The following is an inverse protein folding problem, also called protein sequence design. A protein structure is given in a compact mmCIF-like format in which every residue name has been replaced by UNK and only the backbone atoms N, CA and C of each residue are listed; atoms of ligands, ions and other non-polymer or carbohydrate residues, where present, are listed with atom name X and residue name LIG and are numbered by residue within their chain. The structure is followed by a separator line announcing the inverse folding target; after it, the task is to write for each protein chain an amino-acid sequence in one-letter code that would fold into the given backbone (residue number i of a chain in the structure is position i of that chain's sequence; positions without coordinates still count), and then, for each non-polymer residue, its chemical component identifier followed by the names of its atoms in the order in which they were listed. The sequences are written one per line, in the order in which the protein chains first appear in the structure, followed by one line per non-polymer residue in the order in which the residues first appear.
data_IF_887308440324
#
_entry.id   IF_887308440324
#
_cell.length_a   1.000
_cell.length_b   1.000
_cell.length_c   1.000
_cell.angle_alpha   90.00
_cell.angle_beta   90.00
_cell.angle_gamma   90.00
#
_symmetry.space_group_name_H-M   'P 1'
#
loop_
_entity.id
_entity.type
_entity.pdbx_description
1 polymer ?
#
# COMPACT_ATOMS: atom_id res chain seq x y z
N UNK A 1 20.55 28.25 -23.10
CA UNK A 1 20.18 29.06 -22.04
C UNK A 1 18.76 28.87 -21.64
N UNK A 2 18.33 28.37 -21.20
CA UNK A 2 18.50 27.60 -19.52
C UNK A 2 18.19 26.07 -19.44
N UNK A 3 19.25 26.02 -18.60
CA UNK A 3 19.35 24.24 -18.49
C UNK A 3 18.79 23.66 -16.90
N UNK A 4 18.62 22.40 -16.95
CA UNK A 4 18.22 21.65 -15.73
C UNK A 4 17.01 21.79 -15.28
N UNK A 5 15.72 20.85 -14.52
CA UNK A 5 16.47 19.02 -14.00
C UNK A 5 15.33 18.75 -13.60
N UNK A 6 15.92 17.20 -13.79
CA UNK A 6 14.94 16.07 -13.16
C UNK A 6 13.69 16.43 -12.58
N UNK A 7 12.62 15.27 -13.29
CA UNK A 7 11.85 14.48 -11.40
C UNK A 7 11.53 13.28 -11.68
N UNK A 8 12.78 12.25 -10.98
CA UNK A 8 12.88 10.88 -10.83
C UNK A 8 11.99 10.97 -9.47
N UNK A 9 10.29 10.96 -9.52
CA UNK A 9 9.55 11.02 -8.41
C UNK A 9 8.36 11.06 -8.39
N UNK A 10 7.49 9.99 -8.65
CA UNK A 10 5.73 10.08 -8.83
C UNK A 10 5.55 10.03 -7.80
N UNK A 11 6.01 11.17 -6.26
CA UNK A 11 5.44 10.56 -5.01
C UNK A 11 4.30 11.55 -4.71
N UNK A 12 3.60 11.95 -5.95
CA UNK A 12 2.10 11.98 -5.42
C UNK A 12 1.19 11.19 -4.22
N UNK A 13 0.26 11.94 -3.49
CA UNK A 13 -0.15 11.69 -2.28
C UNK A 13 -1.17 10.32 -3.12
N UNK A 14 -1.24 8.99 -2.22
CA UNK A 14 -1.92 7.91 -3.27
C UNK A 14 -3.61 8.15 -2.70
N UNK A 15 -4.39 8.73 -3.30
CA UNK A 15 -5.70 9.10 -3.18
C UNK A 15 -6.58 7.95 -3.45
N UNK A 16 -7.47 7.69 -3.20
CA UNK A 16 -8.84 7.04 -3.49
C UNK A 16 -9.93 7.25 -4.48
N UNK A 17 -9.95 6.68 -5.33
CA UNK A 17 -11.53 6.93 -5.88
C UNK A 17 -12.58 7.26 -6.01
N UNK A 18 -12.83 7.06 -4.48
CA UNK A 18 -13.94 6.90 -3.57
C UNK A 18 -14.30 8.58 -2.90
N UNK A 19 -12.74 9.35 -3.38
CA UNK A 19 -12.75 10.43 -2.49
C UNK A 19 -13.39 11.89 -2.81
N UNK A 20 -14.23 11.32 -4.15
CA UNK A 20 -15.37 12.65 -4.32
C UNK A 20 -16.72 12.07 -3.35
N UNK A 21 -16.82 11.20 -2.72
CA UNK A 21 -17.93 10.48 -2.28
C UNK A 21 -18.04 10.70 -0.49
N UNK A 22 -18.76 10.99 0.21
CA UNK A 22 -18.57 11.60 1.16
C UNK A 22 -18.85 10.59 2.53
N UNK A 23 -19.93 9.92 2.04
CA UNK A 23 -20.10 8.69 2.62
C UNK A 23 -18.92 7.87 2.48
N UNK A 24 -18.23 7.72 1.15
CA UNK A 24 -16.92 6.47 1.16
C UNK A 24 -15.90 7.11 1.78
N UNK A 25 -15.66 8.65 1.67
CA UNK A 25 -14.68 9.36 2.80
C UNK A 25 -14.62 8.95 4.04
N UNK A 26 -15.61 9.54 4.82
CA UNK A 26 -15.59 8.71 5.87
C UNK A 26 -14.96 7.29 6.18
N UNK A 27 -15.36 6.28 5.63
CA UNK A 27 -14.92 5.04 5.37
C UNK A 27 -13.52 4.61 5.09
N UNK A 28 -12.88 5.83 4.05
CA UNK A 28 -11.54 5.76 3.45
C UNK A 28 -10.76 6.04 4.51
N UNK A 29 -10.68 7.33 5.22
CA UNK A 29 -10.29 7.46 6.65
C UNK A 29 -9.70 7.09 7.69
N UNK A 30 -11.29 5.99 7.82
CA UNK A 30 -10.84 5.44 8.96
C UNK A 30 -9.72 4.07 8.53
N UNK A 31 -9.96 3.39 7.07
CA UNK A 31 -9.22 2.56 6.50
C UNK A 31 -7.48 3.11 6.46
N UNK A 32 -7.84 4.55 6.36
CA UNK A 32 -6.01 5.25 6.04
C UNK A 32 -5.35 5.51 7.20
N UNK A 33 -6.16 5.62 8.60
CA UNK A 33 -6.09 5.38 10.09
C UNK A 33 -5.74 4.18 10.23
N UNK A 34 -6.08 3.18 9.83
CA UNK A 34 -5.59 1.86 10.29
C UNK A 34 -4.43 1.39 9.57
N UNK A 35 -3.54 1.63 8.12
CA UNK A 35 -2.84 1.64 7.23
C UNK A 35 -1.42 1.23 7.78
N UNK A 36 -1.46 2.24 9.55
CA UNK A 36 0.02 1.99 10.04
C UNK A 36 0.25 0.71 10.71
N UNK A 37 -0.51 0.34 11.25
CA UNK A 37 -1.06 -0.63 11.80
C UNK A 37 -0.52 -2.09 11.14
N UNK A 38 -1.84 -2.51 9.84
CA UNK A 38 -1.44 -3.10 8.88
C UNK A 38 0.20 -3.41 8.81
N UNK A 39 0.30 -2.15 8.19
CA UNK A 39 1.80 -1.98 7.79
C UNK A 39 3.09 -2.70 8.84
N UNK A 40 2.96 -2.65 10.12
CA UNK A 40 3.36 -3.06 11.21
C UNK A 40 3.30 -4.29 11.26
N UNK A 41 2.36 -4.84 11.37
CA UNK A 41 2.07 -6.29 11.37
C UNK A 41 2.12 -7.29 10.01
N UNK A 42 2.89 -6.46 9.02
CA UNK A 42 3.21 -6.95 7.25
C UNK A 42 4.86 -7.02 7.96
N UNK A 43 5.44 -5.83 8.13
CA UNK A 43 6.79 -6.06 8.56
C UNK A 43 6.97 -6.88 9.73
N UNK A 44 6.63 -6.90 10.84
CA UNK A 44 7.06 -8.21 12.09
C UNK A 44 6.82 -9.64 11.31
N UNK A 45 5.67 -9.72 10.68
CA UNK A 45 5.88 -11.47 9.96
C UNK A 45 6.59 -11.38 9.12
N UNK A 46 7.25 -10.56 8.06
CA UNK A 46 8.62 -10.52 7.61
C UNK A 46 9.53 -10.88 8.20
N UNK A 47 9.88 -10.07 9.14
CA UNK A 47 10.84 -10.10 10.07
C UNK A 47 11.13 -11.72 10.75
N UNK A 48 10.01 -12.05 11.09
CA UNK A 48 9.55 -13.05 11.91
C UNK A 48 9.62 -14.41 11.18
N UNK A 49 9.69 -14.24 9.55
CA UNK A 49 9.45 -15.08 8.73
C UNK A 49 8.34 -15.73 8.78
N UNK A 50 7.53 -15.65 9.20
CA UNK A 50 6.19 -15.62 9.00
C UNK A 50 5.16 -16.12 7.44
N UNK A 51 5.98 -16.59 7.22
CA UNK A 51 4.96 -16.50 5.52
C UNK A 51 3.59 -16.73 5.43
N UNK A 52 2.76 -17.92 5.99
CA UNK A 52 1.49 -17.72 5.69
C UNK A 52 0.94 -16.22 6.41
N UNK A 53 1.52 -15.94 7.56
CA UNK A 53 0.65 -14.99 7.84
C UNK A 53 0.86 -13.45 7.39
N UNK A 54 2.32 -13.52 6.85
CA UNK A 54 2.50 -12.44 5.43
C UNK A 54 1.57 -12.53 4.71
N UNK A 55 1.26 -13.72 4.33
CA UNK A 55 0.38 -13.65 2.75
C UNK A 55 -1.21 -13.50 3.12
N UNK A 56 -1.37 -14.09 4.23
CA UNK A 56 -2.70 -13.59 5.13
C UNK A 56 -3.02 -12.15 5.32
N UNK A 57 -1.97 -11.72 5.45
CA UNK A 57 -2.20 -9.95 5.59
C UNK A 57 -2.31 -9.34 4.13
N UNK A 58 -1.50 -9.87 3.51
CA UNK A 58 -1.66 -9.33 2.20
C UNK A 58 -2.88 -9.63 1.19
N UNK A 59 -3.26 -10.81 1.28
CA UNK A 59 -4.55 -10.96 0.96
C UNK A 59 -5.60 -9.99 1.13
N UNK A 60 -5.47 -9.73 2.60
CA UNK A 60 -6.80 -9.07 3.46
C UNK A 60 -6.28 -7.77 2.99
N UNK A 61 -5.38 -6.89 2.82
CA UNK A 61 -4.78 -5.83 2.32
C UNK A 61 -5.21 -5.52 0.74
N UNK A 62 -4.90 -6.65 -0.07
CA UNK A 62 -5.50 -6.18 -1.36
C UNK A 62 -7.16 -6.15 -1.59
N UNK A 63 -7.66 -6.72 -0.87
CA UNK A 63 -9.21 -7.01 -0.91
C UNK A 63 -9.66 -5.71 -0.48
N UNK A 64 -9.08 -5.11 0.87
CA UNK A 64 -9.32 -4.11 1.80
C UNK A 64 -9.05 -2.50 0.44
N UNK A 65 -7.95 -2.98 -0.07
CA UNK A 65 -7.56 -1.28 -1.03
C UNK A 65 -8.37 -1.55 -2.16
N UNK A 66 -8.54 -2.92 -2.12
CA UNK A 66 -10.06 -2.52 -3.96
C UNK A 66 -11.34 -2.60 -3.64
N UNK A 67 -11.59 -2.61 -2.76
CA UNK A 67 -12.77 -1.65 -1.75
C UNK A 67 -12.93 -0.53 -1.35
N UNK A 68 -12.11 -0.13 -1.19
CA UNK A 68 -11.91 1.77 -0.62
C UNK A 68 -11.28 2.67 -1.88
N UNK A 69 -11.18 1.93 -2.94
CA UNK A 69 -10.98 2.51 -4.19
C UNK A 69 -8.50 2.71 -4.59
N UNK A 70 -8.34 2.37 -3.67
CA UNK A 70 -6.38 1.94 -3.87
C UNK A 70 -6.32 1.27 -4.81
N UNK A 71 -6.32 1.57 -6.06
CA UNK A 71 -5.80 0.27 -7.00
C UNK A 71 -4.54 -0.16 -6.84
N UNK A 72 -3.61 0.99 -6.85
CA UNK A 72 -1.88 1.16 -6.56
C UNK A 72 -1.80 0.28 -5.58
N UNK A 73 -2.69 -0.01 -4.43
CA UNK A 73 -2.47 -0.36 -2.83
C UNK A 73 -2.73 -2.03 -3.13
N UNK A 74 -3.61 -2.37 -4.10
CA UNK A 74 -4.04 -3.65 -4.24
C UNK A 74 -3.79 -4.24 -5.34
N UNK A 75 -2.76 -3.84 -6.06
CA UNK A 75 -1.76 -4.52 -7.25
C UNK A 75 -0.58 -4.49 -6.41
N UNK A 76 -0.12 -4.03 -5.39
CA UNK A 76 1.06 -4.30 -4.73
C UNK A 76 1.03 -5.24 -3.65
N UNK A 77 -0.11 -5.58 -3.37
CA UNK A 77 -0.33 -6.42 -2.20
C UNK A 77 -0.73 -7.98 -3.28
N UNK A 78 -1.01 -7.75 -4.26
CA UNK A 78 -1.19 -8.85 -5.33
C UNK A 78 0.10 -9.30 -5.69
N UNK A 79 1.48 -8.37 -5.60
CA UNK A 79 2.31 -8.78 -5.99
C UNK A 79 3.22 -9.40 -5.00
N UNK A 80 2.84 -8.98 -3.61
CA UNK A 80 3.30 -9.56 -2.37
C UNK A 80 2.95 -11.37 -2.36
N UNK A 81 1.67 -10.83 -2.37
CA UNK A 81 0.53 -12.26 -2.34
C UNK A 81 1.20 -13.35 -3.42
N UNK A 82 1.42 -13.05 -4.66
CA UNK A 82 1.96 -13.56 -5.77
C UNK A 82 3.41 -13.98 -5.78
N UNK A 83 4.32 -13.37 -4.61
CA UNK A 83 5.49 -14.05 -4.57
C UNK A 83 5.11 -15.10 -3.45
N UNK A 84 4.64 -14.64 -2.76
CA UNK A 84 4.57 -15.69 -1.66
C UNK A 84 3.86 -17.30 -2.03
N UNK A 85 2.73 -17.09 -2.28
CA UNK A 85 1.94 -18.36 -3.23
C UNK A 85 3.13 -19.09 -3.47
N UNK A 86 3.95 -18.27 -4.89
CA UNK A 86 4.76 -19.19 -5.67
C UNK A 86 5.96 -19.39 -4.51
N UNK A 87 5.77 -19.75 -3.59
CA UNK A 87 7.22 -20.57 -2.84
C UNK A 87 8.70 -20.61 -3.23
N UNK A 88 8.98 -19.78 -4.28
CA UNK A 88 10.40 -19.50 -5.19
C UNK A 88 10.51 -17.77 -5.01
N UNK A 89 9.32 -16.97 -4.40
CA UNK A 89 9.86 -15.62 -4.22
C UNK A 89 11.51 -15.78 -3.59
N UNK A 90 12.90 -15.36 -4.18
CA UNK A 90 13.80 -14.11 -3.71
C UNK A 90 13.39 -13.62 -2.56
N UNK A 91 13.85 -13.70 -1.33
CA UNK A 91 13.81 -13.18 0.12
C UNK A 91 13.62 -11.43 -0.32
N UNK A 92 14.84 -11.36 -1.20
CA UNK A 92 15.01 -9.75 -1.60
C UNK A 92 13.59 -9.35 -2.71
N UNK A 93 13.20 -10.30 -3.57
CA UNK A 93 12.08 -9.92 -3.84
C UNK A 93 10.83 -9.74 -3.05
N UNK A 94 10.36 -10.50 -2.15
CA UNK A 94 9.39 -10.37 -0.81
C UNK A 94 9.84 -9.02 -0.31
N UNK A 95 10.93 -8.81 0.21
CA UNK A 95 11.08 -7.75 0.91
C UNK A 95 11.12 -6.22 0.21
N UNK A 96 11.76 -6.29 -1.28
CA UNK A 96 10.87 -5.04 -1.97
C UNK A 96 9.53 -4.85 -2.11
N UNK A 97 8.53 -6.21 -2.85
CA UNK A 97 7.54 -5.76 -2.72
C UNK A 97 6.52 -5.53 -1.31
N UNK A 98 7.23 -5.67 -0.11
CA UNK A 98 6.86 -5.37 1.00
C UNK A 98 7.41 -3.93 1.15
N UNK A 99 8.33 -3.36 0.64
CA UNK A 99 8.81 -2.04 1.09
C UNK A 99 7.49 -1.26 0.18
N UNK A 100 7.57 -1.14 -1.53
CA UNK A 100 6.70 -0.73 -1.92
C UNK A 100 5.34 -0.64 -1.45
N UNK A 101 4.83 -2.02 -0.94
CA UNK A 101 3.60 -1.27 -0.20
C UNK A 101 3.24 -0.75 0.48
N UNK A 102 4.11 -0.89 1.78
CA UNK A 102 4.80 0.27 2.96
C UNK A 102 4.34 1.50 2.65
N UNK A 103 5.68 1.74 1.11
CA UNK A 103 5.68 3.37 0.77
C UNK A 103 4.15 3.41 0.35
N UNK A 104 3.24 2.89 -0.70
CA UNK A 104 2.36 3.44 -0.81
C UNK A 104 1.32 3.57 0.42
N UNK A 105 1.50 2.40 1.54
CA UNK A 105 0.10 2.77 2.34
C UNK A 105 0.52 3.53 3.45
N UNK A 106 1.71 4.60 3.25
CA UNK A 106 2.50 5.54 4.12
C UNK A 106 2.06 7.09 3.26
N UNK A 107 1.96 6.62 1.97
CA UNK A 107 0.89 8.01 1.39
C UNK A 107 -0.27 7.85 0.94
N UNK A 108 -0.95 6.66 1.49
CA UNK A 108 -2.31 6.93 1.30
C UNK A 108 -3.17 8.15 2.13
N UNK A 109 -4.07 8.58 0.70
CA UNK A 109 -4.43 9.82 2.05
C UNK A 109 -6.12 9.86 1.41
N UNK A 110 -6.85 10.13 2.33
CA UNK A 110 -8.49 9.81 1.89
C UNK A 110 -9.16 10.91 1.48
N UNK A 111 -8.49 11.95 1.04
CA UNK A 111 -8.33 13.04 -0.31
C UNK A 111 -7.17 13.92 -0.49
N UNK A 112 -7.51 14.63 -1.53
CA UNK A 112 -6.73 15.36 -1.77
C UNK A 112 -6.13 16.58 -0.88
N UNK A 113 -5.54 16.48 0.33
CA UNK A 113 -5.23 16.94 1.45
C UNK A 113 -5.29 18.45 0.97
N UNK A 114 -6.22 19.31 1.67
CA UNK A 114 -6.98 20.24 2.27
C UNK A 114 -6.15 21.22 3.19
N UNK A 115 -4.75 21.63 2.48
CA UNK A 115 -3.82 22.24 3.25
C UNK A 115 -4.39 23.57 3.02
N UNK A 116 -5.18 24.08 4.36
CA UNK A 116 -5.28 25.69 4.67
C UNK A 116 -3.93 26.04 5.40
#
# INVERSE_FOLDING_TARGET
MQDQQSNPGNSGPVVSEFADDPDMLELVEMFVDELPQRVQSLQSSFESQMMDELLRLSHQLKGACGGYGFPSLSEAAAELEGLLKSGAGDPGQIEAAMNELVDLCRRASPGPGQGD
#
